data_IF_622225547510
#
_entry.id   IF_622225547510
#
_cell.length_a   1.000
_cell.length_b   1.000
_cell.length_c   1.000
_cell.angle_alpha   90.00
_cell.angle_beta   90.00
_cell.angle_gamma   90.00
#
_symmetry.space_group_name_H-M   'P 1'
#
loop_
_entity.id
_entity.type
_entity.pdbx_description
1 polymer ?
#
# COMPACT_ATOMS: atom_id res chain seq x y z
N UNK A 1 -9.80 -14.50 28.49
CA UNK A 1 -8.23 -14.41 28.24
C UNK A 1 -8.18 -14.36 27.28
N UNK A 2 -8.95 -16.13 26.20
CA UNK A 2 -8.95 -16.13 24.58
C UNK A 2 -9.95 -14.93 24.17
N UNK A 3 -11.07 -14.73 24.78
CA UNK A 3 -12.08 -13.34 24.08
C UNK A 3 -11.19 -12.09 24.28
N UNK A 4 -10.50 -11.41 25.27
CA UNK A 4 -9.42 -10.59 24.87
C UNK A 4 -8.28 -10.55 24.46
N UNK A 5 -7.57 -11.56 23.70
CA UNK A 5 -7.10 -11.94 22.90
C UNK A 5 -7.70 -11.52 21.38
N UNK A 6 -9.04 -11.94 21.11
CA UNK A 6 -9.71 -11.91 20.00
C UNK A 6 -9.91 -10.50 19.87
N UNK A 7 -10.18 -9.54 20.49
CA UNK A 7 -10.42 -8.00 20.40
C UNK A 7 -9.24 -7.45 20.46
N UNK A 8 -8.29 -7.92 21.24
CA UNK A 8 -6.82 -6.95 21.24
C UNK A 8 -6.16 -7.08 19.50
N UNK A 9 -6.70 -8.42 18.70
CA UNK A 9 -6.26 -8.66 17.92
C UNK A 9 -7.15 -7.81 16.57
N UNK A 10 -8.41 -7.89 16.60
CA UNK A 10 -9.05 -7.35 15.76
C UNK A 10 -8.85 -5.86 15.68
N UNK A 11 -8.43 -4.95 16.97
CA UNK A 11 -8.31 -3.48 17.43
C UNK A 11 -7.00 -3.47 16.70
N UNK A 12 -5.78 -4.09 17.01
CA UNK A 12 -4.47 -4.13 16.00
C UNK A 12 -4.67 -4.24 13.96
N UNK A 13 -5.40 -5.26 13.84
CA UNK A 13 -5.55 -5.20 12.52
C UNK A 13 -6.42 -4.14 12.00
N UNK A 14 -7.65 -3.55 12.91
CA UNK A 14 -7.85 -2.09 12.44
C UNK A 14 -6.70 -0.56 12.32
N UNK A 15 -6.04 -0.85 13.27
CA UNK A 15 -5.02 0.38 13.27
C UNK A 15 -4.24 0.40 12.47
N UNK A 16 -3.27 -0.90 12.33
CA UNK A 16 -2.01 -1.69 11.76
C UNK A 16 -2.84 -1.08 9.92
N UNK A 17 -3.83 -2.26 9.69
CA UNK A 17 -4.37 -1.75 7.96
C UNK A 17 -4.54 0.09 7.82
N UNK A 18 -5.46 0.48 8.53
CA UNK A 18 -6.12 1.97 8.56
C UNK A 18 -4.74 2.96 8.17
N UNK A 19 -3.95 3.24 9.36
CA UNK A 19 -2.58 3.92 9.37
C UNK A 19 -1.88 3.89 8.10
N UNK A 20 -1.65 2.55 8.34
CA UNK A 20 -0.21 2.87 7.02
C UNK A 20 -1.04 2.93 5.27
N UNK A 21 -2.05 1.71 5.51
CA UNK A 21 -2.69 2.13 3.57
C UNK A 21 -3.20 3.72 3.34
N UNK A 22 -3.46 4.39 4.74
CA UNK A 22 -4.22 5.55 4.27
C UNK A 22 -3.08 6.44 4.13
N UNK A 23 -2.25 6.79 4.74
CA UNK A 23 -0.96 7.66 4.62
C UNK A 23 -0.24 7.06 3.03
N UNK A 24 -0.28 5.62 2.82
CA UNK A 24 0.53 5.83 1.43
C UNK A 24 -0.45 6.03 0.27
N UNK A 25 -1.54 5.80 0.67
CA UNK A 25 -2.73 6.61 -0.48
C UNK A 25 -2.61 8.12 -0.04
N UNK A 26 -2.56 8.46 0.73
CA UNK A 26 -2.28 10.36 0.46
C UNK A 26 -1.03 10.80 -0.13
N UNK A 27 -0.01 10.32 0.54
CA UNK A 27 1.24 10.13 -0.58
C UNK A 27 1.16 10.14 -2.14
N UNK A 28 0.18 9.33 -2.44
CA UNK A 28 0.59 8.60 -3.63
C UNK A 28 -0.75 9.58 -4.12
N UNK A 29 -1.40 9.71 -3.57
CA UNK A 29 -2.29 11.04 -4.68
C UNK A 29 -1.90 12.38 -4.65
N UNK A 30 -1.08 12.78 -3.48
CA UNK A 30 0.31 13.84 -3.53
C UNK A 30 0.89 13.94 -4.69
N UNK A 31 1.78 12.77 -4.60
CA UNK A 31 2.34 12.92 -6.13
C UNK A 31 2.14 13.04 -7.48
N UNK A 32 0.90 12.45 -7.31
CA UNK A 32 0.25 12.47 -8.96
C UNK A 32 -0.21 13.49 -8.89
N UNK A 33 -0.95 14.41 -8.17
CA UNK A 33 -1.43 15.79 -8.61
C UNK A 33 -0.20 16.98 -8.72
N UNK A 34 0.88 16.26 -8.25
CA UNK A 34 2.30 17.16 -8.76
C UNK A 34 2.89 16.33 -9.94
N UNK A 35 2.71 15.59 -11.02
CA UNK A 35 3.32 14.55 -11.44
C UNK A 35 2.00 14.27 -13.00
N UNK A 36 1.32 15.18 -13.52
CA UNK A 36 0.38 15.01 -14.18
C UNK A 36 0.26 13.86 -15.44
N UNK A 37 1.82 13.89 -16.11
CA UNK A 37 2.43 12.84 -17.06
C UNK A 37 1.85 11.56 -16.30
N UNK A 38 2.34 11.45 -14.99
CA UNK A 38 2.28 10.31 -14.88
C UNK A 38 0.74 10.01 -14.32
N UNK A 39 0.68 10.74 -13.71
CA UNK A 39 -1.21 10.23 -13.37
C UNK A 39 -1.75 10.10 -14.72
N UNK A 40 -1.91 10.61 -16.25
CA UNK A 40 -2.58 10.11 -17.02
C UNK A 40 -2.06 9.31 -17.60
N UNK A 41 -0.69 8.60 -17.72
CA UNK A 41 -0.46 7.03 -17.53
C UNK A 41 -1.11 6.16 -17.02
N UNK A 42 -0.80 6.58 -15.56
CA UNK A 42 -1.59 5.58 -14.66
C UNK A 42 -2.96 5.34 -15.04
N UNK A 43 -3.77 6.14 -15.50
CA UNK A 43 -5.16 6.59 -15.52
C UNK A 43 -5.61 6.05 -16.96
N UNK A 44 -4.58 5.89 -17.32
CA UNK A 44 -4.88 4.75 -19.13
C UNK A 44 -4.82 3.27 -18.73
N UNK A 45 -3.79 2.98 -18.00
CA UNK A 45 -3.61 1.29 -17.46
C UNK A 45 -4.70 1.04 -17.05
N UNK A 46 -4.99 1.50 -15.86
CA UNK A 46 -6.27 1.33 -15.38
C UNK A 46 -7.77 0.73 -15.84
N UNK A 47 -8.06 2.36 -17.27
CA UNK A 47 -9.20 1.91 -17.97
C UNK A 47 -9.12 1.06 -18.47
N UNK A 48 -7.41 0.85 -19.45
CA UNK A 48 -7.50 -0.38 -20.52
C UNK A 48 -7.87 -1.78 -19.25
N UNK A 49 -7.24 -2.00 -18.30
CA UNK A 49 -7.44 -3.24 -17.49
C UNK A 49 -8.73 -3.44 -17.21
N UNK A 50 -9.39 -2.55 -16.73
CA UNK A 50 -11.24 -1.98 -16.78
C UNK A 50 -12.04 -2.37 -17.36
N UNK A 51 -11.77 -2.05 -19.36
CA UNK A 51 -12.69 -2.33 -20.04
C UNK A 51 -12.41 -3.81 -20.70
N UNK A 52 -11.43 -4.56 -20.15
CA UNK A 52 -11.15 -6.28 -20.48
C UNK A 52 -12.34 -7.07 -19.46
N UNK A 53 -11.90 -6.77 -18.16
CA UNK A 53 -12.74 -7.30 -17.10
C UNK A 53 -13.20 -6.90 -16.01
N UNK A 54 -13.51 -5.51 -16.07
CA UNK A 54 -13.84 -4.87 -14.91
C UNK A 54 -13.06 -5.07 -14.22
N UNK A 55 -13.77 -4.51 -12.43
CA UNK A 55 -12.74 -4.42 -11.33
C UNK A 55 -12.63 -5.74 -10.58
N UNK A 56 -11.76 -6.85 -10.59
CA UNK A 56 -11.48 -7.78 -10.39
C UNK A 56 -10.07 -8.23 -9.66
N UNK A 57 -10.30 -8.95 -8.63
CA UNK A 57 -8.50 -8.87 -7.95
C UNK A 57 -7.76 -8.85 -9.60
N UNK A 58 -7.76 -10.00 -9.97
CA UNK A 58 -7.10 -10.32 -11.26
C UNK A 58 -6.90 -8.79 -12.62
N UNK A 59 -7.42 -8.10 -12.37
CA UNK A 59 -7.50 -6.76 -13.23
C UNK A 59 -6.40 -6.01 -12.45
N UNK A 60 -6.68 -5.96 -11.09
CA UNK A 60 -5.83 -4.87 -10.43
C UNK A 60 -4.89 -5.35 -10.35
N UNK A 61 -4.51 -6.83 -10.34
CA UNK A 61 -2.99 -7.47 -10.06
C UNK A 61 -2.16 -7.80 -11.53
N UNK A 62 -2.85 -7.37 -12.68
CA UNK A 62 -2.37 -6.75 -14.25
C UNK A 62 -2.05 -5.97 -14.33
N UNK A 63 -2.61 -4.49 -13.55
CA UNK A 63 -2.04 -3.14 -13.61
C UNK A 63 -0.79 -2.78 -12.91
N UNK A 64 0.43 -3.03 -14.06
CA UNK A 64 1.83 -3.38 -13.16
C UNK A 64 2.69 -1.38 -13.20
N UNK A 65 2.03 -0.75 -13.97
CA UNK A 65 2.61 0.12 -13.82
C UNK A 65 1.53 0.99 -12.17
N UNK A 66 0.62 0.65 -11.92
CA UNK A 66 -0.12 0.94 -10.32
C UNK A 66 0.70 0.43 -9.53
N UNK A 67 1.64 -0.45 -9.55
CA UNK A 67 2.09 -1.26 -8.49
C UNK A 67 3.57 -0.70 -8.47
N UNK A 68 4.24 -0.14 -9.65
CA UNK A 68 4.99 0.73 -9.49
C UNK A 68 5.16 1.95 -9.43
N UNK A 69 3.96 2.45 -9.35
CA UNK A 69 3.52 4.22 -8.80
C UNK A 69 3.45 3.95 -7.17
N UNK A 70 2.43 2.74 -6.40
CA UNK A 70 2.67 2.88 -5.11
C UNK A 70 4.00 2.17 -4.70
N UNK A 71 5.01 1.60 -5.10
CA UNK A 71 6.13 1.01 -5.10
C UNK A 71 7.03 2.37 -4.75
N UNK A 72 6.82 3.27 -5.43
CA UNK A 72 7.70 4.36 -5.74
C UNK A 72 7.50 5.72 -4.32
N UNK A 73 5.92 5.39 -3.97
CA UNK A 73 5.77 6.17 -3.01
C UNK A 73 6.03 5.47 -1.64
N UNK A 74 5.62 4.32 -1.72
CA UNK A 74 6.86 3.62 -0.26
C UNK A 74 8.33 3.94 -0.01
N UNK A 75 8.48 4.11 -1.47
CA UNK A 75 10.56 4.06 -1.70
C UNK A 75 10.42 5.68 -0.77
N UNK A 76 9.62 6.68 -1.37
CA UNK A 76 9.78 8.34 -1.37
C UNK A 76 9.23 8.56 0.53
N UNK A 77 7.83 8.05 0.79
CA UNK A 77 7.30 8.15 2.20
C UNK A 77 6.76 7.06 2.44
N UNK A 78 7.99 5.81 3.02
CA UNK A 78 7.13 4.49 4.03
C UNK A 78 6.60 5.22 5.19
N UNK A 79 5.70 4.21 5.06
CA UNK A 79 4.31 4.86 6.07
C UNK A 79 5.15 3.85 7.24
N UNK A 80 5.47 2.78 7.52
CA UNK A 80 6.59 2.64 8.63
C UNK A 80 8.53 2.78 8.53
N UNK A 81 9.01 3.71 8.23
CA UNK A 81 10.25 3.72 8.18
C UNK A 81 11.39 2.75 8.96
N UNK A 82 10.80 2.52 10.34
CA UNK A 82 11.96 1.67 10.75
C UNK A 82 11.00 0.48 11.48
N UNK A 83 11.83 -0.44 11.63
CA UNK A 83 10.98 -1.58 12.03
C UNK A 83 12.52 -2.32 12.90
N UNK A 84 11.85 -2.38 14.33
CA UNK A 84 12.84 -2.05 15.28
C UNK A 84 12.94 -3.89 15.39
N UNK A 85 13.79 -4.60 15.94
CA UNK A 85 14.90 -5.49 15.87
C UNK A 85 15.80 -5.77 17.80
N UNK A 86 15.49 -6.91 17.54
CA UNK A 86 16.52 -7.04 19.03
C UNK A 86 16.96 -8.76 18.57
N UNK A 87 18.46 -8.49 18.75
CA UNK A 87 19.11 -9.76 18.91
C UNK A 87 18.73 -10.97 19.89
N UNK A 88 18.53 -11.91 19.46
CA UNK A 88 18.06 -13.03 20.93
C UNK A 88 19.43 -14.03 21.50
N UNK A 89 20.57 -13.99 20.32
CA UNK A 89 21.22 -14.42 20.87
C UNK A 89 22.85 -13.73 20.38
N UNK A 90 24.07 -13.63 20.80
CA UNK A 90 24.91 -13.19 20.49
C UNK A 90 25.70 -13.34 19.19
N UNK A 91 26.01 -12.38 17.89
CA UNK A 91 26.86 -13.03 16.98
C UNK A 91 27.79 -13.58 16.80
N UNK A 92 28.04 -15.11 16.20
CA UNK A 92 29.55 -16.00 15.80
C UNK A 92 30.06 -15.32 15.16
#
# INVERSE_FOLDING_TARGET
YKDDILVGQSITFLFAGFETSSTTMAFALWELAKNTVIQERLRQEIFEELKINGLTYESVRRMTYLMKVINEVMRLYPAVPIIDRVANEDYK
#
